data_IF_362686762588
#
_entry.id   IF_362686762588
#
_cell.length_a   1.000
_cell.length_b   1.000
_cell.length_c   1.000
_cell.angle_alpha   90.00
_cell.angle_beta   90.00
_cell.angle_gamma   90.00
#
_symmetry.space_group_name_H-M   'P 1'
#
loop_
_entity.id
_entity.type
_entity.pdbx_description
1 polymer ?
#
# COMPACT_ATOMS: atom_id res chain seq x y z
N UNK A 1 20.70 -30.74 -26.91
CA UNK A 1 20.68 -29.37 -25.74
C UNK A 1 20.26 -28.19 -26.28
N UNK A 2 18.68 -28.55 -25.91
CA UNK A 2 18.01 -26.97 -26.24
C UNK A 2 16.46 -27.27 -25.36
N UNK A 3 16.47 -28.20 -24.26
CA UNK A 3 15.18 -28.37 -23.29
C UNK A 3 15.49 -28.07 -22.16
N UNK A 4 16.98 -27.92 -21.90
CA UNK A 4 17.46 -27.65 -20.09
C UNK A 4 17.40 -26.41 -19.97
N UNK A 5 17.57 -25.69 -20.90
CA UNK A 5 17.47 -24.00 -21.24
C UNK A 5 16.33 -23.49 -20.03
N UNK A 6 15.21 -24.10 -20.98
CA UNK A 6 13.42 -23.45 -20.29
C UNK A 6 12.95 -24.04 -18.87
N UNK A 7 14.19 -24.55 -17.96
CA UNK A 7 13.69 -25.06 -16.99
C UNK A 7 14.28 -24.01 -15.66
N UNK A 8 15.42 -23.37 -16.12
CA UNK A 8 16.38 -22.28 -15.50
C UNK A 8 16.11 -21.29 -15.28
N UNK A 9 14.66 -20.33 -16.23
CA UNK A 9 14.27 -19.65 -16.45
C UNK A 9 13.01 -19.43 -15.01
N UNK A 10 12.28 -20.49 -14.95
CA UNK A 10 11.37 -20.41 -14.36
C UNK A 10 11.03 -20.60 -12.65
N UNK A 11 12.86 -20.08 -12.19
CA UNK A 11 13.40 -20.51 -10.83
C UNK A 11 13.62 -19.05 -10.28
N UNK A 12 14.37 -18.21 -11.57
CA UNK A 12 14.55 -16.91 -11.18
C UNK A 12 13.25 -15.82 -10.48
N UNK A 13 11.93 -16.40 -11.09
CA UNK A 13 11.18 -15.64 -10.82
C UNK A 13 10.12 -15.51 -9.34
N UNK A 14 10.72 -16.37 -8.45
CA UNK A 14 10.29 -16.33 -7.32
C UNK A 14 11.74 -16.27 -6.01
N UNK A 15 12.50 -15.21 -6.50
CA UNK A 15 13.41 -15.40 -5.68
C UNK A 15 13.22 -13.30 -5.25
N UNK A 16 12.12 -12.74 -5.44
CA UNK A 16 12.21 -11.27 -5.50
C UNK A 16 11.37 -10.77 -4.47
N UNK A 17 10.63 -11.69 -2.91
CA UNK A 17 9.80 -11.39 -2.04
C UNK A 17 10.31 -11.76 -0.99
N UNK A 18 11.71 -12.23 -0.57
CA UNK A 18 12.40 -12.80 0.71
C UNK A 18 13.13 -11.36 1.63
N UNK A 19 12.39 -10.38 1.21
CA UNK A 19 11.89 -9.63 2.82
C UNK A 19 11.71 -10.40 4.08
N UNK A 20 12.69 -10.84 4.88
CA UNK A 20 12.19 -11.25 6.26
C UNK A 20 11.16 -10.49 7.03
N UNK A 21 10.10 -10.78 7.00
CA UNK A 21 8.99 -10.46 7.86
C UNK A 21 9.00 -11.02 8.84
N UNK A 22 8.42 -9.64 10.03
CA UNK A 22 8.45 -8.28 10.09
C UNK A 22 10.09 -7.50 9.71
N UNK A 23 10.37 -6.60 8.84
CA UNK A 23 11.11 -5.78 8.88
C UNK A 23 11.86 -5.28 10.08
N UNK A 24 13.24 -4.64 10.02
CA UNK A 24 13.10 -3.95 11.28
C UNK A 24 12.61 -2.77 10.81
N UNK A 25 12.84 -1.52 12.13
CA UNK A 25 11.97 -0.45 11.51
C UNK A 25 12.95 0.52 11.02
N UNK A 26 12.29 1.10 10.31
CA UNK A 26 12.71 2.41 8.94
C UNK A 26 12.24 3.52 8.62
N UNK A 27 12.38 4.56 8.10
CA UNK A 27 11.86 5.93 7.51
C UNK A 27 11.58 5.45 6.04
N UNK A 28 10.87 4.26 6.02
CA UNK A 28 9.84 4.41 4.66
C UNK A 28 10.15 3.09 3.72
N UNK A 29 9.56 2.64 2.98
CA UNK A 29 9.35 1.74 2.13
C UNK A 29 8.75 1.57 0.71
N UNK A 30 8.63 1.11 -0.11
CA UNK A 30 7.98 1.21 -1.25
C UNK A 30 6.97 0.19 -1.81
N UNK A 31 5.76 0.40 -2.06
CA UNK A 31 5.23 -0.79 -2.64
C UNK A 31 4.48 -0.96 -3.46
N UNK A 32 4.53 -2.04 -4.68
CA UNK A 32 4.08 -1.74 -5.69
C UNK A 32 2.51 -1.81 -5.97
N UNK A 33 1.57 -1.50 -7.27
CA UNK A 33 0.25 -1.48 -7.51
C UNK A 33 0.12 -2.90 -7.15
N UNK A 34 -1.27 -3.07 -6.45
CA UNK A 34 -1.52 -4.89 -6.74
C UNK A 34 -0.77 -5.38 -5.29
N UNK A 35 -1.05 -4.56 -4.18
CA UNK A 35 -0.62 -5.12 -2.81
C UNK A 35 -1.16 -4.65 -1.69
N UNK A 36 -1.66 -5.68 -0.67
CA UNK A 36 -1.89 -5.53 0.59
C UNK A 36 -0.55 -5.30 1.50
N UNK A 37 -0.55 -4.49 2.77
CA UNK A 37 0.49 -4.41 3.34
C UNK A 37 -0.34 -3.81 4.41
N UNK A 38 0.55 -4.75 5.56
CA UNK A 38 0.39 -4.04 7.06
C UNK A 38 1.92 -3.53 7.73
N UNK A 39 1.74 -2.56 8.50
CA UNK A 39 2.77 -1.92 8.93
C UNK A 39 2.83 -1.98 10.69
N UNK A 40 3.78 -1.73 11.50
CA UNK A 40 4.16 -1.34 12.68
C UNK A 40 4.30 -0.51 13.39
N UNK A 41 3.85 0.46 14.05
CA UNK A 41 4.70 2.08 14.17
C UNK A 41 5.43 2.02 15.66
N UNK A 42 6.72 2.42 15.46
CA UNK A 42 7.65 2.65 16.16
C UNK A 42 8.11 3.80 16.48
N UNK A 43 7.50 4.18 17.60
CA UNK A 43 8.41 5.83 18.35
C UNK A 43 9.47 5.46 18.40
N UNK A 44 10.24 6.92 17.00
CA UNK A 44 11.64 6.94 17.59
C UNK A 44 12.06 8.71 18.30
N UNK A 45 10.89 9.22 19.00
CA UNK A 45 10.40 10.60 19.69
C UNK A 45 9.24 10.29 20.27
N UNK A 46 9.18 11.87 20.46
CA UNK A 46 8.04 11.81 21.38
C UNK A 46 6.65 12.44 19.93
N UNK A 47 7.19 12.48 18.73
CA UNK A 47 6.59 13.20 17.43
C UNK A 47 6.19 11.78 16.43
N UNK A 48 7.75 11.40 16.43
CA UNK A 48 8.19 11.08 15.10
C UNK A 48 8.33 9.54 14.65
N UNK A 49 8.08 9.00 13.80
CA UNK A 49 7.78 6.84 14.25
C UNK A 49 8.68 6.54 12.85
N UNK A 50 9.47 5.41 12.66
CA UNK A 50 10.07 4.79 11.99
C UNK A 50 8.73 3.40 12.02
N UNK A 51 8.62 2.33 10.82
CA UNK A 51 7.44 1.34 10.65
C UNK A 51 8.72 0.08 10.51
N UNK A 52 8.01 -1.09 10.88
CA UNK A 52 8.06 -2.18 10.25
C UNK A 52 7.03 -2.37 9.55
N UNK A 53 7.33 -3.08 8.20
CA UNK A 53 6.29 -4.18 7.54
C UNK A 53 5.88 -5.58 8.27
N UNK A 54 4.94 -5.55 8.46
CA UNK A 54 5.02 -7.02 9.13
C UNK A 54 3.81 -7.87 8.26
N UNK A 55 3.05 -7.42 7.35
CA UNK A 55 2.66 -8.29 6.11
C UNK A 55 2.73 -7.78 5.03
N UNK A 56 2.75 -8.55 3.95
CA UNK A 56 3.16 -7.75 2.57
C UNK A 56 2.24 -9.29 1.41
N UNK A 57 1.15 -8.74 1.04
CA UNK A 57 0.69 -9.39 0.20
C UNK A 57 0.29 -9.27 -1.00
N UNK A 58 0.10 -10.10 -2.07
CA UNK A 58 -0.62 -9.81 -3.35
C UNK A 58 -1.71 -9.63 -3.50
N UNK A 59 -2.55 -8.07 -4.11
CA UNK A 59 -4.12 -8.20 -3.88
C UNK A 59 -4.62 -7.46 -5.24
N UNK A 60 -4.86 -8.35 -6.24
CA UNK A 60 -4.94 -7.97 -7.44
C UNK A 60 -6.61 -7.97 -7.86
N UNK A 61 -7.64 -8.07 -6.83
CA UNK A 61 -8.52 -7.26 -6.89
C UNK A 61 -9.21 -6.10 -7.46
N UNK A 62 -9.81 -5.53 -8.38
CA UNK A 62 -10.44 -4.38 -9.00
C UNK A 62 -11.86 -3.99 -7.67
N UNK A 63 -11.11 -3.08 -6.78
CA UNK A 63 -12.44 -2.82 -5.84
C UNK A 63 -13.16 -1.87 -6.08
N UNK A 64 -14.51 -2.03 -5.77
CA UNK A 64 -15.53 -0.93 -5.84
C UNK A 64 -15.24 0.71 -4.91
N UNK A 65 -14.96 1.75 -5.33
CA UNK A 65 -14.90 3.12 -5.34
C UNK A 65 -15.39 3.51 -3.67
N UNK A 66 -16.93 2.83 -3.44
CA UNK A 66 -17.79 3.19 -2.60
C UNK A 66 -18.04 1.74 -1.72
N UNK A 67 -18.11 1.22 -2.35
CA UNK A 67 -18.14 -0.13 -1.66
C UNK A 67 -17.35 -1.25 -1.35
N UNK A 68 -16.30 -0.96 -0.15
CA UNK A 68 -15.18 -1.28 -0.22
C UNK A 68 -14.95 -1.97 1.44
N UNK A 69 -15.76 -1.56 2.29
CA UNK A 69 -15.82 -1.66 4.21
C UNK A 69 -15.43 -3.26 3.99
N UNK A 70 -15.86 -3.93 3.41
CA UNK A 70 -15.50 -5.19 4.04
C UNK A 70 -14.41 -5.65 3.66
N UNK A 71 -13.14 -5.27 2.87
CA UNK A 71 -12.09 -5.20 2.88
C UNK A 71 -11.48 -5.18 4.26
N UNK A 72 -11.40 -4.75 5.27
CA UNK A 72 -10.97 -4.38 6.43
C UNK A 72 -11.75 -5.38 7.33
N UNK A 73 -10.87 -6.24 7.80
CA UNK A 73 -11.23 -7.43 8.79
C UNK A 73 -11.03 -6.96 10.30
N UNK A 74 -12.42 -6.74 11.02
CA UNK A 74 -12.48 -6.16 12.79
C UNK A 74 -12.38 -5.08 12.81
N UNK A 75 -12.64 -3.97 11.73
CA UNK A 75 -12.48 -2.43 11.78
C UNK A 75 -12.57 -1.58 12.92
N UNK A 76 -13.07 -2.24 14.07
CA UNK A 76 -12.66 -1.72 15.82
C UNK A 76 -11.65 -2.10 16.68
N UNK A 77 -10.58 -3.07 16.14
CA UNK A 77 -9.98 -3.66 16.88
C UNK A 77 -8.57 -2.85 17.03
N UNK A 78 -8.55 -2.57 17.68
CA UNK A 78 -6.72 -1.54 17.89
C UNK A 78 -6.23 -2.89 17.85
N UNK A 79 -5.51 -2.90 17.20
CA UNK A 79 -3.90 -3.58 17.57
C UNK A 79 -2.66 -3.30 17.61
N UNK A 80 -2.65 -2.00 17.33
CA UNK A 80 -1.43 -1.16 16.62
C UNK A 80 -0.75 -1.47 15.71
N UNK A 81 -1.79 -1.40 14.66
CA UNK A 81 -1.02 -1.71 13.40
C UNK A 81 -1.57 -0.51 12.25
N UNK A 82 -1.31 -0.35 10.81
CA UNK A 82 -2.43 0.58 10.11
C UNK A 82 -2.31 -0.74 8.67
N UNK A 83 -3.22 -1.03 8.34
CA UNK A 83 -3.47 -1.94 6.98
C UNK A 83 -4.02 -1.02 6.06
N UNK A 84 -3.25 -1.37 4.93
CA UNK A 84 -3.23 -0.42 3.71
C UNK A 84 -3.83 -1.52 2.31
N UNK A 85 -4.11 -0.81 1.51
CA UNK A 85 -4.13 -1.78 0.06
C UNK A 85 -3.99 -0.63 -1.10
N UNK A 86 -3.11 -1.17 -1.79
CA UNK A 86 -2.39 -0.77 -3.08
C UNK A 86 -2.73 -0.73 -4.54
N UNK A 87 -4.30 -0.35 -4.84
CA UNK A 87 -4.54 -1.57 -5.93
C UNK A 87 -5.76 -0.41 -6.72
N UNK A 88 -6.30 -0.89 -7.71
CA UNK A 88 -7.42 -0.31 -9.07
C UNK A 88 -8.52 -0.45 -8.21
N UNK A 89 -9.13 -0.15 -8.64
CA UNK A 89 -10.37 0.37 -8.57
C UNK A 89 -11.32 1.25 -9.35
N UNK A 90 -12.68 1.51 -9.44
CA UNK A 90 -13.76 1.86 -10.27
C UNK A 90 -15.13 2.08 -9.54
N UNK A 91 -15.88 2.83 -10.06
CA UNK A 91 -17.24 2.50 -9.71
C UNK A 91 -18.33 2.49 -10.49
N UNK A 92 -18.07 1.64 -11.20
CA UNK A 92 -19.28 1.28 -12.87
C UNK A 92 -18.77 -0.24 -12.74
N UNK A 93 -19.99 -0.41 -13.44
CA UNK A 93 -20.59 -1.96 -13.52
C UNK A 93 -20.27 -2.49 -14.71
N UNK A 94 -20.35 -1.85 -15.72
CA UNK A 94 -20.27 -2.32 -16.76
C UNK A 94 -18.58 -2.15 -17.74
N UNK A 95 -18.12 -3.12 -18.43
CA UNK A 95 -17.04 -3.62 -18.63
C UNK A 95 -16.28 -2.53 -19.39
N UNK A 96 -17.34 -2.00 -20.15
CA UNK A 96 -17.12 -1.10 -21.19
C UNK A 96 -16.04 0.16 -21.25
N UNK A 97 -16.70 0.61 -19.68
CA UNK A 97 -16.62 2.34 -18.72
C UNK A 97 -15.54 1.98 -17.73
N UNK A 98 -15.40 0.25 -17.41
CA UNK A 98 -14.55 0.11 -16.27
C UNK A 98 -12.56 0.35 -17.08
N UNK A 99 -12.80 0.15 -18.46
CA UNK A 99 -11.40 0.36 -18.15
C UNK A 99 -10.87 2.26 -18.15
N UNK A 100 -12.02 3.21 -19.02
CA UNK A 100 -11.73 4.70 -18.85
C UNK A 100 -11.52 5.24 -17.72
N UNK A 101 -12.88 4.53 -16.51
CA UNK A 101 -12.76 5.04 -15.10
C UNK A 101 -11.90 4.38 -13.95
N UNK A 102 -10.96 3.73 -14.46
CA UNK A 102 -10.19 3.03 -13.67
C UNK A 102 -9.44 4.28 -12.82
N UNK A 103 -9.58 3.92 -11.28
CA UNK A 103 -8.47 4.72 -10.69
C UNK A 103 -7.80 3.70 -10.04
N UNK A 104 -6.09 4.10 -9.45
CA UNK A 104 -5.40 3.67 -8.61
C UNK A 104 -5.74 4.35 -7.06
N UNK A 105 -5.98 3.39 -6.20
CA UNK A 105 -6.64 3.85 -4.69
C UNK A 105 -5.40 3.38 -3.86
N UNK A 106 -5.24 4.30 -2.59
CA UNK A 106 -4.68 3.70 -1.79
C UNK A 106 -5.95 3.77 -0.51
N UNK A 107 -6.59 2.82 -0.27
CA UNK A 107 -7.31 2.53 0.91
C UNK A 107 -6.24 2.13 2.19
N UNK A 108 -6.50 2.84 3.33
CA UNK A 108 -5.95 2.74 4.78
C UNK A 108 -7.19 2.34 5.66
N UNK A 109 -6.98 1.91 6.77
CA UNK A 109 -7.45 1.63 8.05
C UNK A 109 -6.42 1.35 9.07
N UNK A 110 -6.47 2.68 10.05
CA UNK A 110 -5.72 3.66 11.18
C UNK A 110 -6.17 2.38 12.52
N UNK A 111 -5.62 0.95 13.02
CA UNK A 111 -5.81 0.53 14.22
C UNK A 111 -4.90 0.67 15.08
N UNK A 112 -4.42 1.97 15.03
CA UNK A 112 -3.44 2.45 16.29
C UNK A 112 -4.11 3.36 17.03
N UNK A 113 -3.86 3.78 18.23
CA UNK A 113 -4.30 5.01 18.97
C UNK A 113 -4.12 6.08 18.37
N UNK A 114 -3.31 6.65 17.61
CA UNK A 114 -2.68 8.23 16.88
C UNK A 114 -2.92 8.16 15.40
N UNK A 115 -3.74 9.36 15.24
CA UNK A 115 -3.46 9.74 14.31
C UNK A 115 -2.13 10.19 13.46
N UNK A 116 -1.73 9.61 12.05
CA UNK A 116 -0.82 9.95 11.56
C UNK A 116 -0.57 11.17 10.38
N UNK A 117 0.09 12.17 10.08
CA UNK A 117 0.74 12.61 9.10
C UNK A 117 1.99 11.99 8.44
N UNK A 118 1.80 11.74 7.14
CA UNK A 118 3.38 11.17 6.30
C UNK A 118 3.41 11.86 5.31
N UNK A 119 4.26 11.21 4.74
CA UNK A 119 4.96 11.58 3.24
C UNK A 119 4.53 10.57 2.37
N UNK A 120 4.19 10.68 0.82
CA UNK A 120 3.92 9.80 0.12
C UNK A 120 4.65 10.04 -1.63
N UNK A 121 5.40 9.41 -1.98
CA UNK A 121 6.40 10.05 -3.26
C UNK A 121 6.00 8.49 -4.01
N UNK A 122 5.01 9.01 -5.28
CA UNK A 122 4.69 8.15 -6.32
C UNK A 122 5.63 8.08 -7.51
N UNK A 123 5.52 6.65 -8.29
CA UNK A 123 6.26 6.46 -9.60
C UNK A 123 5.35 5.82 -10.12
N UNK A 124 5.10 7.00 -11.61
CA UNK A 124 3.96 7.06 -12.88
C UNK A 124 4.63 6.63 -13.96
N UNK A 125 6.05 6.58 -13.98
CA UNK A 125 6.38 5.75 -15.05
C UNK A 125 7.29 4.35 -14.48
N UNK A 126 6.83 3.32 -15.35
CA UNK A 126 7.62 1.90 -15.19
C UNK A 126 9.27 2.43 -14.99
N UNK A 127 9.66 2.28 -13.62
CA UNK A 127 11.26 2.20 -13.89
C UNK A 127 11.58 3.76 -13.75
N UNK A 128 10.92 4.43 -13.61
CA UNK A 128 10.82 6.20 -13.57
C UNK A 128 11.05 6.75 -12.19
N UNK A 129 11.69 8.27 -11.85
CA UNK A 129 11.59 8.77 -10.30
C UNK A 129 10.65 8.76 -9.42
N UNK A 130 10.48 8.69 -8.42
CA UNK A 130 9.40 9.13 -7.46
C UNK A 130 9.20 10.70 -7.50
N UNK A 131 8.43 10.83 -6.87
CA UNK A 131 7.80 12.24 -7.16
C UNK A 131 6.69 12.44 -6.03
N UNK A 132 6.88 12.83 -4.99
CA UNK A 132 6.27 14.19 -3.25
C UNK A 132 4.49 14.14 -4.46
N UNK A 133 3.95 13.65 -3.77
CA UNK A 133 1.99 14.10 -3.52
C UNK A 133 1.66 13.94 -2.59
N UNK A 134 0.59 15.04 -2.92
CA UNK A 134 0.12 15.23 -1.12
C UNK A 134 -0.71 13.91 -0.79
N UNK A 135 -0.75 13.66 0.42
CA UNK A 135 -1.90 12.73 1.29
C UNK A 135 -2.71 13.53 2.31
N UNK A 136 -3.69 12.74 2.78
CA UNK A 136 -4.37 13.14 3.96
C UNK A 136 -3.90 13.02 5.02
N UNK A 137 -3.21 12.33 5.12
CA UNK A 137 -2.54 11.02 6.31
C UNK A 137 -3.60 10.48 6.71
N UNK A 138 -3.69 9.53 8.21
CA UNK A 138 -4.49 8.37 8.73
C UNK A 138 -4.70 8.66 9.59
N UNK A 139 -6.25 8.56 10.17
CA UNK A 139 -7.17 9.02 11.19
C UNK A 139 -7.10 8.02 12.17
N UNK A 140 -6.84 7.97 13.31
CA UNK A 140 -7.28 6.73 14.27
C UNK A 140 -8.71 6.09 14.23
N UNK A 141 -8.95 4.55 14.45
CA UNK A 141 -10.24 4.16 14.26
C UNK A 141 -10.72 4.62 12.82
N UNK A 142 -10.70 5.35 11.52
CA UNK A 142 -11.23 5.88 10.40
C UNK A 142 -10.63 5.08 9.27
N UNK A 143 -11.25 4.68 8.66
CA UNK A 143 -11.09 4.44 6.78
C UNK A 143 -11.00 5.36 6.51
N UNK A 144 -9.09 5.81 5.51
CA UNK A 144 -8.97 6.39 4.66
C UNK A 144 -8.96 5.68 3.61
N UNK A 145 -8.86 7.27 2.13
CA UNK A 145 -9.27 6.73 0.90
C UNK A 145 -8.33 7.97 0.14
N UNK A 146 -7.30 7.44 -1.08
CA UNK A 146 -6.98 8.49 -1.74
C UNK A 146 -6.86 7.95 -2.99
N UNK A 147 -7.20 8.34 -4.00
CA UNK A 147 -7.72 8.10 -5.52
C UNK A 147 -6.83 8.99 -6.45
N UNK A 148 -6.33 8.46 -7.31
CA UNK A 148 -5.58 9.00 -8.90
C UNK A 148 -6.08 8.89 -9.71
N UNK A 149 -6.13 9.63 -10.18
CA UNK A 149 -6.57 9.55 -11.82
C UNK A 149 -6.09 8.89 -13.19
N UNK A 150 -4.48 8.60 -12.36
CA UNK A 150 -3.46 8.32 -13.33
C UNK A 150 -3.12 7.13 -12.96
N UNK A 151 -1.96 6.33 -13.67
CA UNK A 151 -1.15 5.18 -12.69
C UNK A 151 -0.29 5.69 -12.30
N UNK A 152 -0.32 4.73 -11.43
CA UNK A 152 0.69 5.00 -10.68
C UNK A 152 1.26 3.21 -10.47
N UNK A 153 2.68 3.14 -10.79
CA UNK A 153 3.43 1.72 -10.34
C UNK A 153 3.77 1.32 -9.12
N UNK A 154 4.02 2.67 -8.41
CA UNK A 154 4.62 2.00 -6.86
C UNK A 154 4.22 3.59 -6.14
N UNK A 155 4.49 3.21 -5.18
CA UNK A 155 3.99 4.58 -3.63
C UNK A 155 5.09 4.27 -2.68
N UNK A 156 5.57 4.96 -2.56
CA UNK A 156 6.53 5.03 -0.94
C UNK A 156 5.69 5.85 -0.18
N UNK A 157 6.38 5.34 0.93
CA UNK A 157 5.40 5.76 2.36
C UNK A 157 6.72 6.42 3.19
N UNK A 158 6.80 7.73 3.59
CA UNK A 158 7.65 7.95 4.66
C UNK A 158 7.71 8.96 5.63
N UNK A 159 8.30 9.27 6.46
CA UNK A 159 8.24 10.00 7.29
C UNK A 159 6.86 10.69 8.54
N UNK A 160 6.36 9.32 8.82
CA UNK A 160 5.44 9.12 9.95
C UNK A 160 6.04 9.80 10.95
N UNK A 161 4.54 11.16 11.45
CA UNK A 161 4.69 11.99 12.59
C UNK A 161 3.15 12.13 12.75
N UNK A 162 2.97 11.98 14.56
CA UNK A 162 1.37 12.46 14.97
C UNK A 162 0.46 13.41 14.39
N UNK A 163 -0.37 13.68 13.65
CA UNK A 163 -1.38 14.34 13.10
C UNK A 163 -1.81 15.32 14.11
N UNK A 164 -1.56 16.53 14.07
CA UNK A 164 -2.19 17.87 14.98
C UNK A 164 -3.77 17.86 14.31
#
# INVERSE_FOLDING_TARGET
MKKYFLILALVISSATYSQDLPTEPANGFAFPLGTKFTIKMHPTDSTNFDYSVIKLEPFQEIVDIYENDSLFKDPDEKNGTIEFYFCLGTSVETDEEKEKNMKVLLLMKNLTENSFGYNSDIQTEENGEFKTTSNVGTYSGAKGTEIWPYMIHQIALNEFKIAK
#
